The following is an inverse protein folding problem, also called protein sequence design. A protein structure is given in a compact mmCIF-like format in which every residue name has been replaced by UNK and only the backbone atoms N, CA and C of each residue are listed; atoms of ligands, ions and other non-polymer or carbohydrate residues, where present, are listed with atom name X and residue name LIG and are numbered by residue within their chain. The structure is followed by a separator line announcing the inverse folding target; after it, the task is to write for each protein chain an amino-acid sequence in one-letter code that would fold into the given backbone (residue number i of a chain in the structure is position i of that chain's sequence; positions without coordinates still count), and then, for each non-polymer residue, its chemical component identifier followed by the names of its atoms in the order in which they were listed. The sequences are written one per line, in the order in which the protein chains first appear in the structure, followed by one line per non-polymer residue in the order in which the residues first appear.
data_IF_489260822112
#
_entry.id   IF_489260822112
#
_cell.length_a   1.000
_cell.length_b   1.000
_cell.length_c   1.000
_cell.angle_alpha   90.00
_cell.angle_beta   90.00
_cell.angle_gamma   90.00
#
_symmetry.space_group_name_H-M   'P 1'
#
loop_
_entity.id
_entity.type
_entity.pdbx_description
1 polymer ?
#
# COMPACT_ATOMS: atom_id res chain seq x y z
N UNK A 1 -12.21 -12.72 2.90
CA UNK A 1 -12.87 -11.15 2.07
C UNK A 1 -11.88 -11.09 1.23
N UNK A 2 -12.66 -10.33 -0.18
CA UNK A 2 -11.80 -10.62 -1.43
C UNK A 2 -12.59 -8.94 -2.11
N UNK A 3 -12.05 -8.39 -3.03
CA UNK A 3 -12.10 -7.60 -3.89
C UNK A 3 -11.94 -7.66 -5.61
N UNK A 4 -12.11 -8.76 -6.02
CA UNK A 4 -11.25 -9.12 -7.61
C UNK A 4 -12.63 -9.19 -8.09
N UNK A 5 -12.30 -9.32 -9.42
CA UNK A 5 -13.90 -9.42 -10.32
C UNK A 5 -13.61 -11.06 -10.56
N UNK A 6 -14.34 -11.62 -9.79
CA UNK A 6 -13.66 -12.99 -9.92
C UNK A 6 -14.63 -13.90 -9.92
N UNK A 7 -15.04 -15.11 -10.37
CA UNK A 7 -16.31 -15.93 -10.33
C UNK A 7 -16.23 -16.38 -8.67
N UNK A 8 -17.51 -16.66 -8.34
CA UNK A 8 -17.63 -16.82 -6.84
C UNK A 8 -17.13 -18.84 -6.61
N UNK A 9 -15.87 -18.49 -5.68
CA UNK A 9 -15.63 -20.24 -5.39
C UNK A 9 -16.56 -20.56 -4.94
N UNK A 10 -16.38 -21.93 -5.12
CA UNK A 10 -17.70 -23.10 -4.64
C UNK A 10 -17.96 -22.85 -3.31
N UNK A 11 -19.01 -22.82 -2.86
CA UNK A 11 -19.24 -23.27 -1.12
C UNK A 11 -18.53 -24.15 -0.95
N UNK A 12 -17.43 -24.23 0.36
CA UNK A 12 -16.70 -25.59 1.06
C UNK A 12 -17.65 -25.26 2.69
N UNK A 13 -17.39 -26.36 3.04
CA UNK A 13 -17.81 -26.62 4.38
C UNK A 13 -17.28 -26.04 5.22
N UNK A 14 -17.43 -24.64 5.95
CA UNK A 14 -17.23 -23.55 7.31
C UNK A 14 -16.47 -22.64 6.54
N UNK A 15 -16.53 -22.68 5.47
CA UNK A 15 -15.86 -21.35 4.33
C UNK A 15 -16.57 -20.37 4.50
N UNK A 16 -16.76 -19.17 4.85
CA UNK A 16 -17.80 -18.02 4.31
C UNK A 16 -16.75 -16.84 3.69
N UNK A 17 -17.50 -16.45 2.10
CA UNK A 17 -16.76 -15.97 1.63
C UNK A 17 -17.38 -14.46 0.99
N UNK A 18 -16.90 -13.18 1.26
CA UNK A 18 -17.80 -12.42 0.90
C UNK A 18 -16.04 -11.19 -0.42
N UNK A 19 -17.04 -10.79 -1.32
CA UNK A 19 -16.78 -10.23 -1.88
C UNK A 19 -17.48 -9.05 -2.29
N UNK A 20 -17.04 -7.63 -2.06
CA UNK A 20 -17.98 -6.64 -2.49
C UNK A 20 -18.20 -6.42 -3.77
N UNK A 21 -17.93 -6.73 -4.95
CA UNK A 21 -17.64 -6.27 -6.32
C UNK A 21 -19.29 -7.46 -6.36
N UNK A 22 -19.08 -8.66 -5.79
CA UNK A 22 -20.59 -9.48 -5.87
C UNK A 22 -21.64 -9.33 -5.05
N UNK A 23 -21.53 -7.85 -4.49
CA UNK A 23 -22.84 -7.37 -3.79
C UNK A 23 -24.13 -7.02 -4.59
N UNK A 24 -25.37 -6.89 -4.06
CA UNK A 24 -26.36 -5.84 -4.54
C UNK A 24 -25.80 -4.55 -4.86
N UNK A 25 -25.08 -4.08 -4.60
CA UNK A 25 -24.24 -2.03 -5.09
C UNK A 25 -22.66 -3.23 -4.93
N UNK A 26 -21.66 -3.38 -5.88
CA UNK A 26 -20.81 -3.28 -6.05
C UNK A 26 -19.85 -2.27 -6.12
N UNK A 27 -18.92 -3.01 -4.53
CA UNK A 27 -17.80 -1.90 -5.04
C UNK A 27 -16.95 -2.19 -4.77
N UNK A 28 -15.66 -1.24 -5.30
CA UNK A 28 -14.11 -1.28 -5.08
C UNK A 28 -13.36 -1.46 -3.84
N UNK A 29 -13.95 -1.41 -2.53
CA UNK A 29 -13.09 -1.41 -1.43
C UNK A 29 -12.39 -2.42 -1.13
N UNK A 30 -11.16 -2.12 -1.25
CA UNK A 30 -10.02 -2.92 -0.70
C UNK A 30 -10.10 -3.74 0.27
N UNK A 31 -9.98 -5.54 0.64
CA UNK A 31 -9.80 -6.33 1.83
C UNK A 31 -9.56 -5.14 2.88
N UNK A 32 -8.36 -4.87 2.94
CA UNK A 32 -7.84 -3.51 4.31
C UNK A 32 -9.15 -2.83 4.77
N UNK A 33 -9.74 -2.07 3.53
CA UNK A 33 -11.23 -1.06 4.06
C UNK A 33 -11.75 -2.47 5.31
N UNK A 34 -12.33 -3.19 4.79
CA UNK A 34 -13.28 -4.24 5.45
C UNK A 34 -12.93 -4.45 6.79
N UNK A 35 -11.44 -5.41 6.67
CA UNK A 35 -10.83 -5.72 7.99
C UNK A 35 -10.90 -4.98 8.87
N UNK A 36 -10.27 -2.76 8.07
CA UNK A 36 -10.50 -2.00 9.37
C UNK A 36 -12.35 -1.93 9.90
N UNK A 37 -13.53 -2.17 9.08
CA UNK A 37 -14.43 -1.98 9.42
C UNK A 37 -15.16 -3.20 10.67
N UNK A 38 -14.67 -4.31 10.46
CA UNK A 38 -15.39 -5.57 11.12
C UNK A 38 -13.78 -5.48 12.33
N UNK A 39 -13.20 -5.23 12.30
CA UNK A 39 -12.05 -5.18 13.76
C UNK A 39 -12.49 -4.33 14.69
N UNK A 40 -12.53 -2.22 14.27
CA UNK A 40 -13.05 -1.44 15.17
C UNK A 40 -12.14 -1.36 15.81
N UNK A 41 -11.13 -1.22 15.47
CA UNK A 41 -9.65 -0.67 16.48
C UNK A 41 -8.91 0.59 15.70
N UNK A 42 -9.44 1.79 16.93
CA UNK A 42 -9.26 2.68 16.08
C UNK A 42 -7.56 3.47 16.02
N UNK A 43 -6.91 2.94 17.13
CA UNK A 43 -5.43 2.77 16.66
C UNK A 43 -4.75 2.28 15.46
N UNK A 44 -5.64 1.51 14.90
CA UNK A 44 -5.02 0.92 13.26
C UNK A 44 -5.29 1.82 12.02
N UNK A 45 -5.97 2.67 12.31
CA UNK A 45 -6.76 3.79 11.46
C UNK A 45 -5.17 3.83 10.09
N UNK A 46 -4.34 4.27 10.92
CA UNK A 46 -3.07 4.80 9.59
C UNK A 46 -2.99 3.46 9.05
N UNK A 47 -2.61 2.42 9.36
CA UNK A 47 -2.30 1.09 8.50
C UNK A 47 -3.34 0.76 7.82
N UNK A 48 -4.76 0.98 8.22
CA UNK A 48 -5.75 0.28 7.15
C UNK A 48 -5.72 1.53 5.76
N UNK A 49 -5.27 2.82 6.24
CA UNK A 49 -5.28 3.59 5.14
C UNK A 49 -4.04 3.58 3.99
N UNK A 50 -3.29 2.98 5.14
CA UNK A 50 -1.75 2.52 4.31
C UNK A 50 -2.44 1.45 2.96
N UNK A 51 -2.81 0.68 3.63
CA UNK A 51 -3.60 -1.27 2.71
C UNK A 51 -4.43 -0.33 1.47
N UNK A 52 -5.42 0.91 1.76
CA UNK A 52 -6.02 1.26 1.18
C UNK A 52 -5.72 2.18 -0.08
N UNK A 53 -4.57 3.10 0.37
CA UNK A 53 -4.14 3.78 -0.74
C UNK A 53 -3.23 3.16 -1.57
N UNK A 54 -2.76 1.96 -1.18
CA UNK A 54 -1.98 1.04 -1.40
C UNK A 54 -2.62 -0.07 -2.92
N UNK A 55 -3.82 0.09 -2.52
CA UNK A 55 -4.61 -0.85 -3.61
C UNK A 55 -5.40 0.38 -4.60
N UNK A 56 -4.97 1.85 -4.51
CA UNK A 56 -5.80 2.83 -5.39
C UNK A 56 -6.70 3.65 -4.97
N UNK A 57 -7.36 3.16 -3.48
CA UNK A 57 -8.97 3.41 -2.90
C UNK A 57 -8.76 4.17 -1.85
N UNK A 58 -9.37 4.84 -1.93
CA UNK A 58 -9.18 6.64 -0.99
C UNK A 58 -10.70 6.44 -0.54
N UNK A 59 -10.52 5.95 1.22
CA UNK A 59 -11.89 5.77 1.70
C UNK A 59 -12.10 6.80 2.97
N UNK A 60 -13.54 6.45 3.37
CA UNK A 60 -14.18 7.89 3.67
C UNK A 60 -14.08 8.64 5.11
N UNK A 61 -12.90 7.15 6.06
CA UNK A 61 -12.41 7.61 6.93
C UNK A 61 -10.93 8.66 6.72
N UNK A 62 -10.29 8.62 5.53
CA UNK A 62 -8.91 9.41 5.44
C UNK A 62 -9.65 10.96 6.02
N UNK A 63 -10.56 11.66 6.36
CA UNK A 63 -10.91 12.69 6.64
C UNK A 63 -10.61 12.19 8.35
N UNK A 64 -10.60 11.18 8.83
CA UNK A 64 -10.98 11.07 10.37
C UNK A 64 -9.14 11.03 10.49
N UNK A 65 -8.35 10.16 9.39
CA UNK A 65 -7.32 10.46 9.36
C UNK A 65 -6.34 11.70 9.22
N UNK A 66 -6.99 12.68 8.61
CA UNK A 66 -6.11 14.29 8.55
C UNK A 66 -6.21 14.66 10.14
N UNK A 67 -7.32 14.54 10.95
CA UNK A 67 -7.47 15.21 12.23
C UNK A 67 -6.23 14.44 12.94
N UNK A 68 -6.13 12.98 12.99
CA UNK A 68 -5.42 12.16 13.61
C UNK A 68 -3.94 12.07 13.63
N UNK A 69 -3.67 12.33 12.61
CA UNK A 69 -2.06 12.21 11.98
C UNK A 69 -1.84 13.30 10.87
N UNK A 70 -1.74 14.42 11.11
CA UNK A 70 -1.91 15.54 10.42
C UNK A 70 -0.57 15.93 9.61
N UNK A 71 0.33 15.54 10.88
CA UNK A 71 2.01 15.67 10.05
C UNK A 71 2.45 14.49 8.96
N UNK A 72 1.43 13.69 8.93
CA UNK A 72 1.82 12.40 8.17
C UNK A 72 1.04 12.35 7.04
N UNK A 73 -0.29 12.91 7.51
CA UNK A 73 -1.73 12.97 6.21
C UNK A 73 -2.40 14.02 6.06
N UNK A 74 -2.38 14.73 5.07
CA UNK A 74 -2.94 16.18 4.64
C UNK A 74 -3.31 16.48 3.36
N UNK A 75 -4.35 17.66 3.39
CA UNK A 75 -4.42 17.45 1.68
C UNK A 75 -4.57 17.22 1.06
N UNK A 76 -5.29 15.74 0.98
CA UNK A 76 -5.33 14.20 -0.24
C UNK A 76 -6.59 14.68 -0.53
N UNK A 77 -6.84 14.67 -1.85
CA UNK A 77 -7.75 14.45 -2.82
C UNK A 77 -8.11 13.20 -3.56
N UNK A 78 -6.90 12.37 -3.69
CA UNK A 78 -6.82 11.12 -4.41
C UNK A 78 -5.88 10.16 -3.97
N UNK A 79 -5.69 8.76 -3.97
CA UNK A 79 -5.62 7.96 -3.37
C UNK A 79 -3.88 7.73 -4.03
N UNK A 80 -3.46 8.57 -5.41
CA UNK A 80 -2.82 8.92 -5.86
C UNK A 80 -1.64 9.60 -5.35
N UNK A 81 -2.20 10.86 -4.99
CA UNK A 81 -1.48 12.06 -3.87
C UNK A 81 -1.31 11.48 -2.59
N UNK A 82 -2.09 10.66 -1.68
CA UNK A 82 -2.03 9.95 -0.38
C UNK A 82 -0.76 9.01 -0.79
N UNK A 83 -0.53 8.17 -1.70
CA UNK A 83 0.85 7.20 -1.61
C UNK A 83 1.64 8.29 -2.45
N UNK A 84 1.97 9.13 -3.07
CA UNK A 84 2.92 9.72 -3.05
C UNK A 84 3.64 10.70 -2.79
N UNK A 85 2.32 11.85 -2.25
CA UNK A 85 2.75 13.02 -1.97
C UNK A 85 2.88 13.41 -0.22
N UNK A 86 2.43 12.01 0.02
CA UNK A 86 2.52 12.43 2.08
C UNK A 86 3.47 11.15 2.88
N UNK A 87 3.97 11.45 3.81
CA UNK A 87 4.11 10.41 4.88
C UNK A 87 4.06 9.33 5.11
N UNK A 88 2.90 9.13 4.99
CA UNK A 88 1.86 8.06 5.11
C UNK A 88 1.63 7.81 3.97
N UNK A 89 1.56 7.87 2.63
CA UNK A 89 2.54 6.92 1.72
C UNK A 89 3.94 6.37 1.43
N UNK A 90 4.54 7.64 2.10
CA UNK A 90 5.99 6.79 2.09
C UNK A 90 5.82 5.31 3.09
N UNK A 91 5.09 5.17 4.00
CA UNK A 91 5.03 4.20 5.22
C UNK A 91 4.70 2.89 4.19
N UNK A 92 3.35 3.82 3.01
CA UNK A 92 2.92 2.74 2.38
C UNK A 92 3.78 2.12 1.39
N UNK A 93 4.97 2.52 1.05
CA UNK A 93 5.71 2.19 -0.25
C UNK A 93 7.26 1.39 0.67
N UNK A 94 6.98 1.68 1.71
CA UNK A 94 8.01 0.98 2.81
C UNK A 94 7.40 -0.20 3.16
N UNK A 95 6.50 -0.60 3.27
CA UNK A 95 5.85 -1.76 3.75
C UNK A 95 5.69 -3.05 2.61
N UNK A 96 5.36 -2.31 1.06
CA UNK A 96 4.92 -2.88 0.00
C UNK A 96 6.33 -3.30 -0.31
N UNK A 97 7.56 -2.66 -0.34
CA UNK A 97 9.05 -2.82 -0.67
C UNK A 97 9.40 -3.94 0.31
N UNK A 98 8.89 -3.85 1.63
CA UNK A 98 9.35 -4.92 2.35
C UNK A 98 8.64 -6.24 2.18
N UNK A 99 7.52 -6.33 1.61
CA UNK A 99 6.61 -7.34 0.84
C UNK A 99 7.55 -8.04 -0.06
N UNK A 100 8.56 -7.65 -0.68
CA UNK A 100 8.92 -8.50 -1.90
C UNK A 100 10.52 -8.77 -1.07
N UNK A 101 10.48 -8.76 0.15
CA UNK A 101 11.44 -9.63 0.93
C UNK A 101 11.60 -11.04 1.07
N UNK A 102 12.23 -11.80 1.43
CA UNK A 102 12.48 -13.27 1.72
C UNK A 102 10.95 -13.68 2.75
N UNK A 103 10.75 -14.57 2.83
CA UNK A 103 9.01 -14.89 3.64
C UNK A 103 9.48 -14.73 5.00
N UNK A 104 10.92 -14.83 5.61
CA UNK A 104 11.31 -15.26 7.08
C UNK A 104 11.50 -13.90 7.33
N UNK A 105 11.71 -13.20 6.58
CA UNK A 105 11.53 -11.42 6.75
C UNK A 105 9.94 -10.70 7.25
N UNK A 106 9.43 -11.35 5.94
CA UNK A 106 7.65 -10.72 5.53
C UNK A 106 7.24 -10.99 7.44
N UNK A 107 7.29 -12.15 7.56
CA UNK A 107 6.90 -13.01 8.60
C UNK A 107 7.04 -12.39 9.98
N UNK A 108 8.45 -11.67 9.84
CA UNK A 108 8.92 -10.99 11.30
C UNK A 108 9.20 -9.00 10.97
N UNK A 109 8.14 -8.61 10.19
CA UNK A 109 7.72 -7.51 9.65
C UNK A 109 6.03 -7.63 9.79
N UNK A 110 5.30 -8.68 9.61
CA UNK A 110 3.89 -8.97 10.02
C UNK A 110 4.13 -9.07 11.93
N UNK A 111 4.70 -9.36 12.32
CA UNK A 111 4.85 -9.78 13.96
C UNK A 111 5.14 -8.39 14.01
N UNK A 112 6.22 -7.54 14.04
CA UNK A 112 6.42 -6.24 14.35
C UNK A 112 5.42 -5.21 14.37
N UNK A 113 4.37 -5.39 13.26
CA UNK A 113 3.20 -4.86 13.16
C UNK A 113 2.40 -4.59 13.62
N UNK A 114 2.04 -5.77 14.40
CA UNK A 114 1.26 -6.11 15.63
C UNK A 114 1.04 -5.00 16.84
N UNK A 115 2.27 -4.78 16.96
CA UNK A 115 2.66 -3.63 17.86
C UNK A 115 3.06 -2.15 17.82
N UNK A 116 3.27 -2.05 16.27
CA UNK A 116 4.21 -0.71 15.90
C UNK A 116 3.34 0.29 15.89
N UNK A 117 3.52 1.32 15.95
CA UNK A 117 3.01 3.06 14.88
C UNK A 117 3.53 2.81 13.95
N UNK A 118 2.89 3.91 13.62
CA UNK A 118 3.17 4.81 12.12
C UNK A 118 4.59 5.50 12.52
N UNK A 119 5.10 5.51 13.52
CA UNK A 119 6.29 6.50 14.14
C UNK A 119 7.54 5.27 13.65
N UNK A 120 7.24 4.22 14.50
CA UNK A 120 8.42 3.17 14.24
C UNK A 120 8.76 2.69 13.27
N UNK A 121 7.92 2.89 12.25
CA UNK A 121 7.88 2.18 10.57
C UNK A 121 8.91 3.13 10.49
N UNK A 122 9.20 5.06 10.12
CA UNK A 122 9.63 5.62 9.84
C UNK A 122 11.04 6.07 10.55
N UNK A 123 10.97 5.63 11.53
CA UNK A 123 12.68 5.48 13.00
C UNK A 123 13.89 4.61 11.81
N UNK A 124 14.44 5.72 11.87
CA UNK A 124 16.13 6.04 11.30
C UNK A 124 16.55 4.53 12.38
N UNK A 125 16.56 3.69 12.56
CA UNK A 125 18.12 2.81 13.15
C UNK A 125 18.03 1.74 12.89
N UNK A 126 19.68 1.26 13.32
CA UNK A 126 19.85 -0.23 12.68
C UNK A 126 19.41 -1.23 12.31
N UNK A 127 18.09 -1.38 13.47
CA UNK A 127 17.21 -2.48 13.44
C UNK A 127 16.10 -2.37 12.46
N UNK A 128 15.50 -1.42 11.93
CA UNK A 128 14.67 -1.21 11.01
C UNK A 128 14.89 -1.91 9.62
N UNK A 129 14.95 -3.13 9.61
CA UNK A 129 15.23 -3.75 8.32
C UNK A 129 14.37 -3.42 7.25
N UNK A 130 13.24 -2.88 7.50
CA UNK A 130 12.01 -2.69 5.82
C UNK A 130 12.38 -1.21 5.79
N UNK A 131 13.14 -0.35 6.58
CA UNK A 131 13.81 1.22 5.88
C UNK A 131 14.85 0.52 5.17
N UNK A 132 15.31 -0.19 6.00
CA UNK A 132 16.61 0.00 4.99
C UNK A 132 16.97 -1.47 3.72
N UNK A 133 15.64 -1.71 3.57
CA UNK A 133 15.40 -2.69 2.35
C UNK A 133 14.58 -1.40 1.65
N UNK A 134 13.87 -0.69 1.75
CA UNK A 134 12.87 0.26 1.32
C UNK A 134 13.69 1.26 0.54
N UNK A 135 15.38 1.84 1.68
CA UNK A 135 15.91 2.44 1.15
C UNK A 135 16.91 2.00 -0.49
N UNK A 136 17.30 0.91 -0.36
CA UNK A 136 18.32 0.16 -1.46
C UNK A 136 17.22 -0.02 -2.75
N UNK A 137 16.09 -0.55 -2.36
CA UNK A 137 15.40 -0.38 -3.38
C UNK A 137 14.80 0.93 -3.71
N UNK A 138 14.67 1.97 -3.38
CA UNK A 138 14.31 2.96 -3.71
C UNK A 138 15.21 3.89 -4.53
N UNK A 139 16.69 3.57 -4.05
CA UNK A 139 17.48 4.57 -4.93
C UNK A 139 17.91 3.76 -6.50
N UNK A 140 17.51 2.70 -6.49
CA UNK A 140 17.55 1.90 -7.82
C UNK A 140 15.62 2.51 -8.59
N UNK A 141 14.85 2.48 -7.70
CA UNK A 141 13.83 3.00 -8.46
C UNK A 141 14.02 4.19 -8.88
N UNK A 142 14.82 5.26 -8.02
CA UNK A 142 14.62 6.31 -8.86
C UNK A 142 15.58 7.09 -9.87
N UNK A 143 16.74 6.03 -10.03
CA UNK A 143 17.14 5.92 -11.17
C UNK A 143 16.37 5.48 -12.41
N UNK A 144 15.38 4.93 -11.98
CA UNK A 144 15.03 4.12 -13.45
C UNK A 144 13.80 5.35 -13.39
N UNK A 145 13.19 6.16 -12.65
CA UNK A 145 12.03 7.00 -12.84
C UNK A 145 13.02 8.64 -13.55
N UNK A 146 14.38 8.70 -13.32
CA UNK A 146 15.27 9.44 -13.50
C UNK A 146 15.51 9.33 -15.31
N UNK A 147 15.70 7.94 -15.80
CA UNK A 147 15.70 7.69 -17.16
C UNK A 147 14.55 7.64 -17.76
N UNK A 148 13.51 7.38 -17.12
CA UNK A 148 11.97 7.25 -17.88
C UNK A 148 11.91 8.44 -18.14
N UNK A 149 11.93 9.76 -16.99
CA UNK A 149 11.94 11.16 -17.27
C UNK A 149 12.47 11.97 -18.51
N UNK A 150 13.76 11.37 -18.81
CA UNK A 150 14.54 11.51 -19.58
C UNK A 150 14.53 11.14 -20.89
N UNK A 151 13.85 10.34 -21.20
CA UNK A 151 12.96 9.31 -22.28
C UNK A 151 12.11 10.22 -23.11
N UNK A 152 12.39 10.51 -24.96
CA UNK A 152 11.26 11.17 -25.51
C UNK A 152 10.09 10.62 -25.40
N UNK A 153 9.26 11.66 -25.35
CA UNK A 153 7.84 11.22 -25.84
C UNK A 153 7.47 11.40 -27.36
N UNK A 154 7.13 11.00 -27.90
CA UNK A 154 5.90 10.45 -29.26
C UNK A 154 4.67 11.22 -28.62
N UNK A 155 4.13 11.97 -28.34
CA UNK A 155 2.41 12.38 -28.39
C UNK A 155 1.92 12.58 -27.46
N UNK A 156 1.01 11.18 -27.06
CA UNK A 156 0.37 10.80 -25.62
C UNK A 156 1.31 9.69 -25.52
N UNK A 157 1.94 9.02 -25.77
CA UNK A 157 3.32 7.89 -25.50
C UNK A 157 4.24 7.72 -24.91
N UNK A 158 4.32 7.49 -23.97
CA UNK A 158 5.93 6.97 -23.37
C UNK A 158 6.17 5.71 -23.36
N UNK A 159 7.46 5.63 -24.44
CA UNK A 159 7.53 3.62 -24.18
C UNK A 159 8.90 4.11 -23.47
N UNK A 160 9.05 2.79 -22.34
CA UNK A 160 10.61 2.79 -21.46
C UNK A 160 10.53 0.94 -21.42
N UNK A 161 11.57 1.36 -22.02
CA UNK A 161 12.44 -0.20 -21.84
C UNK A 161 13.48 -0.47 -21.04
N UNK A 162 13.28 -1.22 -19.53
CA UNK A 162 14.99 -1.18 -18.80
C UNK A 162 15.30 -2.61 -18.75
N UNK A 163 15.97 -3.14 -18.05
CA UNK A 163 16.58 -4.23 -18.30
C UNK A 163 16.65 -5.53 -16.85
N UNK A 164 15.26 -4.77 -16.67
CA UNK A 164 14.34 -6.15 -15.12
C UNK A 164 15.30 -6.36 -13.90
N UNK A 165 16.30 -5.24 -13.66
CA UNK A 165 17.04 -5.56 -12.69
C UNK A 165 16.23 -5.26 -11.07
N UNK A 166 14.76 -5.18 -11.27
CA UNK A 166 13.73 -4.67 -10.15
C UNK A 166 12.51 -5.05 -10.87
N UNK A 167 11.86 -6.18 -9.80
CA UNK A 167 10.40 -6.38 -10.37
C UNK A 167 9.27 -5.09 -9.98
N UNK A 168 9.07 -4.84 -10.84
CA UNK A 168 8.19 -3.48 -10.68
C UNK A 168 6.80 -4.11 -11.22
N UNK A 169 6.21 -4.12 -10.01
CA UNK A 169 4.59 -4.20 -10.53
C UNK A 169 4.16 -2.56 -11.24
N UNK A 170 2.91 -3.01 -11.24
CA UNK A 170 1.83 -1.99 -12.09
C UNK A 170 1.44 -0.95 -10.88
N UNK A 171 1.47 -1.50 -9.69
CA UNK A 171 1.19 -0.68 -8.69
C UNK A 171 1.90 0.10 -7.82
N UNK A 172 3.42 0.21 -8.45
CA UNK A 172 4.17 1.27 -8.01
C UNK A 172 4.80 2.16 -8.77
#
# INVERSE_FOLDING_TARGET
IDHHGIDFPKPEENVYYYNSMNSEKPSAEPVTYWAYQIAGKKEDLWLALCGCIGDGFLPDFAKQAEKEYFELWRDVKTAFEGLYETELGRITRILSFALKDRTSNVVKMMKFLFSASSRDILEENRKNTMLLRYNQVNEKYQKLLEKARNFGRKGKLLYFQYGGELSISADI
#
